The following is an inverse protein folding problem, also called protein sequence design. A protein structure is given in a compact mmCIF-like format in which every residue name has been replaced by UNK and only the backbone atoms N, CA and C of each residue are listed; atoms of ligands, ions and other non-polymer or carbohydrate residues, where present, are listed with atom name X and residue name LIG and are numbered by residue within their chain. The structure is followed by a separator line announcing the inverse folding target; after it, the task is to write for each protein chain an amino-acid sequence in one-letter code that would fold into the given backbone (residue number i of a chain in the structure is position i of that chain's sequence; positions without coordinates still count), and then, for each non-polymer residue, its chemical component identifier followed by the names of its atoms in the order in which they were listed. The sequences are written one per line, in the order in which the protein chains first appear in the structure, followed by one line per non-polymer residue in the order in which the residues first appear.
data_IF_057555296222
#
_entry.id   IF_057555296222
#
_cell.length_a   1.000
_cell.length_b   1.000
_cell.length_c   1.000
_cell.angle_alpha   90.00
_cell.angle_beta   90.00
_cell.angle_gamma   90.00
#
_symmetry.space_group_name_H-M   'P 1'
#
loop_
_entity.id
_entity.type
_entity.pdbx_description
1 polymer ?
#
# COMPACT_ATOMS: atom_id res chain seq x y z
N UNK A 1 4.90 23.65 13.95
CA UNK A 1 5.17 22.92 12.00
C UNK A 1 4.00 22.02 11.72
N UNK A 2 3.96 21.94 11.03
CA UNK A 2 2.70 20.69 10.42
C UNK A 2 3.77 19.55 10.11
N UNK A 3 2.79 18.63 10.32
CA UNK A 3 3.77 16.92 10.31
C UNK A 3 3.71 16.46 8.66
N UNK A 4 4.90 15.77 7.90
CA UNK A 4 4.65 15.65 7.23
C UNK A 4 5.25 14.01 7.14
N UNK A 5 5.86 13.18 6.36
CA UNK A 5 6.57 11.92 6.15
C UNK A 5 6.27 10.98 5.08
N UNK A 6 7.21 10.59 4.79
CA UNK A 6 6.86 10.12 3.30
C UNK A 6 8.00 8.75 3.02
N UNK A 7 7.75 7.79 2.99
CA UNK A 7 8.42 6.68 2.71
C UNK A 7 8.38 5.50 1.21
N UNK A 8 9.16 4.64 1.06
CA UNK A 8 8.79 4.02 -0.32
C UNK A 8 9.19 2.85 0.09
N UNK A 9 8.16 1.02 -0.44
CA UNK A 9 8.41 0.44 -0.20
C UNK A 9 8.60 -0.40 -2.22
N UNK A 10 9.72 -0.77 -2.09
CA UNK A 10 10.42 -1.36 -3.27
C UNK A 10 10.10 -2.56 -3.57
N UNK A 11 9.13 -3.02 -3.32
CA UNK A 11 8.66 -4.54 -4.09
C UNK A 11 7.25 -4.23 -4.51
N UNK A 12 7.31 -5.39 -5.71
CA UNK A 12 5.80 -5.53 -6.14
C UNK A 12 4.32 -4.91 -5.14
N UNK A 13 3.73 -4.13 -6.11
CA UNK A 13 2.10 -4.24 -5.14
C UNK A 13 1.85 -5.64 -4.84
N UNK A 14 1.17 -5.40 -3.71
CA UNK A 14 0.10 -6.82 -2.96
C UNK A 14 -1.30 -6.31 -2.44
N UNK A 15 -2.34 -6.66 -2.66
CA UNK A 15 -3.40 -6.45 -2.33
C UNK A 15 -3.65 -7.51 -1.37
N UNK A 16 -4.24 -6.53 -0.54
CA UNK A 16 -4.60 -7.32 1.41
C UNK A 16 -5.22 -8.27 0.89
N UNK A 17 -4.50 -9.71 1.07
CA UNK A 17 -5.75 -10.87 1.11
C UNK A 17 -6.63 -10.98 2.16
N UNK A 18 -7.68 -11.38 1.64
CA UNK A 18 -9.07 -11.20 2.98
C UNK A 18 -8.75 -12.89 3.40
N UNK A 19 -9.06 -12.80 4.97
CA UNK A 19 -8.72 -13.98 5.95
C UNK A 19 -9.84 -15.56 5.40
N UNK A 20 -8.74 -16.28 4.96
CA UNK A 20 -9.35 -17.45 4.61
C UNK A 20 -10.09 -18.19 5.83
N UNK A 21 -11.38 -18.93 5.10
CA UNK A 21 -11.54 -20.03 6.14
C UNK A 21 -11.61 -21.39 6.23
N UNK A 22 -10.91 -21.78 7.32
CA UNK A 22 -10.99 -23.47 7.62
C UNK A 22 -11.34 -24.09 8.10
N UNK A 23 -11.79 -24.98 8.31
CA UNK A 23 -12.66 -26.23 8.81
C UNK A 23 -11.65 -26.71 9.31
N UNK A 24 -11.44 -27.02 10.87
CA UNK A 24 -10.66 -28.13 11.44
C UNK A 24 -11.76 -28.44 12.71
N UNK A 25 -11.88 -29.84 12.76
CA UNK A 25 -12.39 -30.50 13.97
C UNK A 25 -13.71 -30.39 14.39
N UNK A 26 -14.88 -29.89 13.19
CA UNK A 26 -15.67 -28.91 13.31
C UNK A 26 -15.87 -27.58 13.63
N UNK A 27 -14.39 -27.01 13.46
CA UNK A 27 -14.82 -25.18 14.17
C UNK A 27 -13.98 -24.95 12.80
N UNK A 28 -14.95 -23.94 12.05
CA UNK A 28 -13.94 -22.73 11.33
C UNK A 28 -13.28 -21.52 11.91
N UNK A 29 -11.66 -21.36 11.50
CA UNK A 29 -10.85 -20.79 11.97
C UNK A 29 -10.68 -19.94 10.81
N UNK A 30 -10.54 -18.53 11.15
CA UNK A 30 -9.81 -17.92 9.90
C UNK A 30 -8.59 -17.52 10.05
N UNK A 31 -7.67 -16.92 8.83
CA UNK A 31 -5.83 -17.04 8.71
C UNK A 31 -5.92 -15.96 7.55
N UNK A 32 -4.79 -15.09 8.15
CA UNK A 32 -4.40 -14.15 7.25
C UNK A 32 -3.17 -15.17 6.10
N UNK A 33 -3.44 -14.41 5.15
CA UNK A 33 -2.37 -15.06 3.78
C UNK A 33 -0.88 -15.03 4.33
N UNK A 34 -0.07 -15.63 4.81
CA UNK A 34 1.49 -15.29 4.66
C UNK A 34 1.87 -14.45 3.96
N UNK A 35 1.60 -14.36 2.78
CA UNK A 35 1.97 -13.10 1.63
C UNK A 35 1.83 -11.83 1.93
N UNK A 36 0.13 -11.75 2.43
CA UNK A 36 -0.10 -10.24 2.77
C UNK A 36 0.71 -9.84 4.21
N UNK A 37 0.94 -11.03 4.83
CA UNK A 37 1.45 -10.51 6.54
C UNK A 37 3.29 -10.33 6.50
N UNK A 38 3.94 -11.13 5.39
CA UNK A 38 5.14 -10.95 5.01
C UNK A 38 5.27 -9.16 4.45
N UNK A 39 4.00 -8.65 3.37
CA UNK A 39 4.58 -7.50 2.59
C UNK A 39 4.05 -6.52 3.57
N UNK A 40 2.81 -6.54 4.98
CA UNK A 40 2.50 -5.79 5.74
C UNK A 40 3.86 -5.67 6.42
N UNK A 41 4.79 -6.67 6.76
CA UNK A 41 5.75 -6.30 7.81
C UNK A 41 6.78 -5.56 7.11
N UNK A 42 7.12 -5.55 5.66
CA UNK A 42 7.98 -4.80 5.06
C UNK A 42 7.32 -3.12 5.08
N UNK A 43 6.21 -2.72 5.06
CA UNK A 43 5.01 -1.46 4.95
C UNK A 43 5.99 -0.87 6.48
N UNK A 44 5.65 -2.15 7.38
CA UNK A 44 5.67 -1.62 9.02
C UNK A 44 7.33 -0.63 9.36
N UNK A 45 7.98 -1.78 8.74
CA UNK A 45 9.58 -1.56 8.31
C UNK A 45 9.69 -0.04 8.02
N UNK A 46 9.35 0.05 6.76
CA UNK A 46 9.38 1.05 6.08
C UNK A 46 8.80 2.36 6.51
N UNK A 47 7.73 2.31 7.52
CA UNK A 47 6.93 3.56 8.11
C UNK A 47 7.89 3.75 9.27
N UNK A 48 8.46 2.55 9.90
CA UNK A 48 9.36 2.92 11.38
C UNK A 48 10.21 3.51 11.42
N UNK A 49 11.13 2.94 9.97
CA UNK A 49 12.03 3.78 9.66
C UNK A 49 12.13 5.84 9.18
N UNK A 50 10.91 6.06 8.41
CA UNK A 50 10.64 6.86 8.24
C UNK A 50 10.56 7.98 9.18
N UNK A 51 9.20 7.21 10.28
CA UNK A 51 8.80 8.13 11.35
C UNK A 51 10.33 8.37 12.38
N UNK A 52 10.98 7.39 12.49
CA UNK A 52 12.42 7.31 13.41
C UNK A 52 11.66 7.24 14.84
N UNK A 53 11.94 8.41 15.50
CA UNK A 53 12.03 8.45 16.90
C UNK A 53 10.06 9.20 16.79
N UNK A 54 9.84 9.93 16.03
CA UNK A 54 8.31 10.59 16.00
C UNK A 54 7.17 9.71 16.63
N UNK A 55 6.54 10.02 17.41
CA UNK A 55 5.36 9.53 18.07
C UNK A 55 4.39 9.16 16.84
N UNK A 56 3.59 8.36 16.79
CA UNK A 56 2.51 8.06 15.84
C UNK A 56 1.21 9.70 15.82
N UNK A 57 1.05 9.88 15.03
CA UNK A 57 -0.11 10.99 15.27
C UNK A 57 -1.22 11.22 15.35
N UNK A 58 -2.12 12.06 15.88
CA UNK A 58 -3.43 11.92 16.61
C UNK A 58 -4.06 12.26 15.96
N UNK A 59 -3.56 13.95 15.04
CA UNK A 59 -4.79 14.61 14.59
C UNK A 59 -5.12 13.72 13.21
N UNK A 60 -6.15 13.92 12.10
CA UNK A 60 -6.68 14.06 10.81
C UNK A 60 -5.49 14.18 9.90
N UNK A 61 -5.49 13.34 9.31
CA UNK A 61 -4.44 13.14 8.16
C UNK A 61 -4.72 13.09 6.95
N UNK A 62 -4.29 13.17 5.75
CA UNK A 62 -4.32 13.23 4.35
C UNK A 62 -3.40 12.39 3.95
N UNK A 63 -3.52 11.33 3.36
CA UNK A 63 -2.60 9.76 2.85
C UNK A 63 -2.54 10.26 1.54
N UNK A 64 -1.54 9.65 0.70
CA UNK A 64 -1.00 9.82 -0.55
C UNK A 64 -0.44 8.85 -1.20
N UNK A 65 -0.96 7.74 -2.01
CA UNK A 65 -0.26 6.79 -2.40
C UNK A 65 -0.51 6.75 -3.97
N UNK A 66 1.39 6.04 -4.26
CA UNK A 66 1.52 6.18 -5.75
C UNK A 66 2.09 4.76 -6.05
N UNK A 67 1.62 3.80 -6.62
CA UNK A 67 1.23 2.60 -7.26
C UNK A 67 2.03 2.39 -8.68
N UNK A 68 3.15 2.15 -8.58
CA UNK A 68 3.70 1.45 -9.70
C UNK A 68 3.68 0.23 -9.68
N UNK A 69 2.95 -0.64 -10.71
CA UNK A 69 2.76 -2.08 -11.08
C UNK A 69 3.69 -2.16 -12.47
N UNK A 70 4.73 -3.71 -12.02
CA UNK A 70 5.67 -3.93 -13.05
C UNK A 70 5.17 -4.28 -14.13
N UNK A 71 5.62 -3.86 -15.34
CA UNK A 71 5.03 -4.28 -16.92
C UNK A 71 5.41 -5.80 -16.54
N UNK A 72 4.40 -6.72 -17.01
CA UNK A 72 4.86 -8.25 -17.15
C UNK A 72 5.45 -8.40 -18.36
N UNK A 73 7.09 -9.79 -17.97
CA UNK A 73 7.82 -9.38 -18.77
C UNK A 73 7.61 -10.24 -20.39
N UNK A 74 6.39 -10.73 -20.11
CA UNK A 74 5.46 -11.25 -21.22
C UNK A 74 5.37 -10.45 -22.87
N UNK A 75 5.16 -9.30 -22.48
CA UNK A 75 4.72 -8.46 -23.01
C UNK A 75 5.68 -7.96 -24.39
N UNK A 76 4.99 -7.70 -25.37
CA UNK A 76 5.86 -7.17 -26.82
C UNK A 76 6.64 -5.99 -26.06
N UNK A 77 7.81 -5.62 -27.07
CA UNK A 77 8.58 -4.34 -26.90
C UNK A 77 6.93 -3.21 -26.81
N UNK A 78 6.50 -3.00 -28.11
CA UNK A 78 5.14 -2.21 -28.78
C UNK A 78 4.31 -2.35 -27.59
N UNK A 79 4.00 -3.44 -26.65
CA UNK A 79 2.78 -3.26 -25.65
C UNK A 79 3.96 -2.77 -24.46
N UNK A 80 4.80 -2.94 -24.25
CA UNK A 80 6.02 -2.42 -23.24
C UNK A 80 6.12 -0.80 -23.08
N UNK A 81 5.92 -0.38 -24.45
CA UNK A 81 5.94 0.91 -24.60
C UNK A 81 4.81 2.11 -24.39
N UNK A 82 3.78 0.96 -24.90
CA UNK A 82 2.20 1.46 -24.59
C UNK A 82 2.22 1.69 -23.01
N UNK A 83 2.10 0.81 -22.23
CA UNK A 83 3.02 0.94 -20.87
C UNK A 83 3.07 2.10 -19.82
N UNK A 84 4.60 2.34 -20.88
CA UNK A 84 4.97 3.16 -20.45
C UNK A 84 5.02 4.76 -20.79
N UNK A 85 3.93 5.03 -22.00
CA UNK A 85 3.55 6.00 -22.31
C UNK A 85 2.23 6.05 -21.71
N UNK A 86 1.69 5.42 -21.29
CA UNK A 86 0.04 5.81 -20.06
C UNK A 86 -0.66 5.38 -21.45
N UNK A 87 -0.77 4.57 -22.70
CA UNK A 87 -1.54 4.28 -23.30
C UNK A 87 -2.16 2.97 -23.09
N UNK A 88 -1.11 2.42 -22.07
CA UNK A 88 -2.60 1.17 -22.14
C UNK A 88 -1.85 0.86 -20.12
N UNK A 89 -3.38 1.18 -19.51
CA UNK A 89 -3.10 1.28 -18.27
C UNK A 89 -3.50 -0.14 -17.00
N UNK A 90 -2.83 -0.13 -16.11
CA UNK A 90 -2.70 -1.45 -15.20
C UNK A 90 -4.43 -1.17 -14.84
N UNK A 91 -4.85 -2.02 -15.78
CA UNK A 91 -6.59 -1.99 -14.89
C UNK A 91 -6.42 -4.00 -14.69
N UNK A 92 -5.62 -4.50 -14.47
CA UNK A 92 -5.51 -5.94 -13.61
C UNK A 92 -5.22 -5.62 -12.48
N UNK A 93 -5.14 -7.01 -11.38
CA UNK A 93 -4.76 -7.23 -10.09
C UNK A 93 -3.31 -6.78 -10.15
N UNK A 94 -2.70 -6.26 -8.79
CA UNK A 94 -4.02 -6.04 -7.90
C UNK A 94 -5.11 -4.61 -7.49
N UNK A 95 -6.11 -4.39 -7.09
CA UNK A 95 -7.40 -3.83 -6.96
C UNK A 95 -6.66 -2.90 -6.28
N UNK A 96 -6.72 -1.59 -6.12
CA UNK A 96 -5.99 -0.31 -5.95
C UNK A 96 -6.76 -0.06 -4.71
N UNK A 97 -8.00 -0.36 -4.04
CA UNK A 97 -8.75 -0.64 -2.66
C UNK A 97 -7.67 -1.32 -1.51
N UNK A 98 -7.59 -3.05 -2.00
CA UNK A 98 -6.84 -3.69 -1.26
C UNK A 98 -5.17 -3.45 -1.79
N UNK A 99 -4.73 -2.52 -2.27
CA UNK A 99 -3.06 -2.47 -1.60
C UNK A 99 -3.77 -1.32 -0.80
N UNK A 100 -4.24 -0.26 -0.95
CA UNK A 100 -4.68 0.83 -0.26
C UNK A 100 -4.92 0.43 1.49
N UNK A 101 -5.84 -1.06 1.54
CA UNK A 101 -6.37 -1.09 2.73
C UNK A 101 -4.38 -1.75 3.51
N UNK A 102 -3.85 -2.45 2.14
CA UNK A 102 -2.97 -2.89 3.08
C UNK A 102 -1.73 -1.95 3.86
N UNK A 103 -1.78 -0.89 3.28
CA UNK A 103 -0.61 -0.02 3.53
C UNK A 103 -1.48 1.15 4.86
N UNK A 104 -2.98 1.33 4.92
CA UNK A 104 -3.75 2.10 5.66
C UNK A 104 -3.81 1.23 7.28
N UNK A 105 -3.92 -0.26 6.93
CA UNK A 105 -3.56 -0.95 8.26
C UNK A 105 -2.34 -1.20 8.46
N UNK A 106 -1.13 -1.14 8.16
CA UNK A 106 0.30 -1.56 7.96
C UNK A 106 0.97 0.05 9.04
N UNK A 107 0.28 1.05 8.49
CA UNK A 107 0.54 2.41 9.59
C UNK A 107 -0.26 2.40 10.67
N UNK A 108 -1.18 1.41 11.21
CA UNK A 108 -1.46 1.82 12.56
C UNK A 108 -1.07 1.99 13.64
N UNK A 109 -0.73 2.60 14.33
CA UNK A 109 0.15 2.70 16.03
C UNK A 109 1.42 3.01 15.54
N UNK A 110 1.64 3.48 13.78
CA UNK A 110 3.03 3.60 13.37
C UNK A 110 3.39 4.91 13.36
N UNK A 111 2.85 5.33 12.31
CA UNK A 111 2.00 6.73 11.65
C UNK A 111 1.27 7.23 11.80
N UNK A 112 -0.17 7.00 12.50
CA UNK A 112 -1.31 7.78 13.28
C UNK A 112 -1.98 6.30 14.09
N UNK A 113 -2.45 6.74 15.18
CA UNK A 113 -2.97 5.74 15.38
C UNK A 113 -4.04 5.14 15.22
N UNK A 114 -4.22 5.47 14.27
CA UNK A 114 -5.95 5.31 13.49
C UNK A 114 -6.34 5.21 12.26
N UNK A 115 -6.03 4.06 11.29
CA UNK A 115 -6.79 4.77 10.12
C UNK A 115 -8.21 5.41 10.14
N UNK A 116 -9.05 5.70 11.29
CA UNK A 116 -9.97 5.83 10.73
C UNK A 116 -10.20 7.63 10.89
N UNK A 117 -8.03 8.26 11.40
CA UNK A 117 -7.84 9.39 11.26
C UNK A 117 -7.77 10.24 9.68
N UNK A 118 -7.73 9.37 8.93
CA UNK A 118 -7.48 9.46 7.43
C UNK A 118 -9.04 10.08 7.10
N UNK A 119 -8.85 11.31 6.33
CA UNK A 119 -10.08 12.21 6.16
C UNK A 119 -9.88 11.99 4.30
N UNK A 120 -8.57 12.17 4.13
CA UNK A 120 -8.59 12.42 2.56
C UNK A 120 -7.41 10.46 2.09
N UNK A 121 -8.02 10.48 1.15
CA UNK A 121 -6.82 9.96 0.55
C UNK A 121 -7.04 9.49 -1.14
N UNK A 122 -5.71 9.78 -1.77
CA UNK A 122 -5.02 9.30 -3.06
C UNK A 122 -4.72 8.22 -3.42
N UNK A 123 -5.58 7.64 -4.35
CA UNK A 123 -4.00 6.60 -4.59
C UNK A 123 -4.31 6.65 -6.18
N UNK A 124 -3.05 6.22 -6.90
CA UNK A 124 -2.77 6.22 -8.01
C UNK A 124 -2.27 5.03 -8.67
N UNK A 125 -2.66 4.26 -9.72
CA UNK A 125 -2.08 3.02 -10.12
C UNK A 125 -1.40 3.18 -11.53
N UNK A 126 -0.23 2.98 -12.01
CA UNK A 126 0.19 3.21 -12.75
C UNK A 126 1.44 2.12 -13.60
N UNK A 127 1.82 1.94 -15.02
CA UNK A 127 2.75 1.03 -15.17
C UNK A 127 3.79 1.35 -14.81
N UNK A 128 5.11 0.45 -14.68
CA UNK A 128 6.58 1.34 -14.38
C UNK A 128 7.63 0.08 -15.00
N UNK A 129 8.87 0.13 -14.94
CA UNK A 129 9.86 -0.75 -15.20
C UNK A 129 10.01 -1.67 -13.91
N UNK A 130 9.54 -0.72 -12.80
CA UNK A 130 9.89 -1.87 -11.17
C UNK A 130 8.87 -1.37 -10.44
N UNK A 131 8.03 -2.81 -9.76
CA UNK A 131 7.41 -2.20 -8.96
C UNK A 131 7.79 -1.52 -7.61
N UNK A 132 6.87 -0.55 -6.89
CA UNK A 132 6.98 0.24 -5.99
C UNK A 132 5.79 0.71 -5.57
N UNK A 133 6.14 1.07 -4.26
CA UNK A 133 4.66 2.27 -3.69
C UNK A 133 5.31 3.21 -3.03
N UNK A 134 4.81 4.33 -3.39
CA UNK A 134 5.27 5.75 -2.50
C UNK A 134 4.42 5.98 -1.67
N UNK A 135 4.55 6.35 -0.56
CA UNK A 135 3.57 6.87 0.59
C UNK A 135 3.69 8.44 1.12
N UNK A 136 2.62 9.22 1.26
CA UNK A 136 3.42 10.05 1.77
C UNK A 136 1.33 10.42 2.45
N UNK A 137 1.47 10.65 3.79
CA UNK A 137 0.81 10.77 5.04
C UNK A 137 1.38 12.20 5.81
N UNK A 138 0.28 13.62 5.58
CA UNK A 138 0.55 15.09 6.06
C UNK A 138 -0.98 15.27 6.89
N UNK A 139 -0.63 15.93 8.08
CA UNK A 139 -1.76 16.37 9.06
C UNK A 139 -2.76 17.13 7.49
N UNK A 140 -3.77 16.68 8.29
CA UNK A 140 -4.88 17.31 7.44
C UNK A 140 -5.36 18.68 8.14
N UNK A 141 -4.96 19.84 7.28
CA UNK A 141 -5.68 21.28 7.78
C UNK A 141 -6.51 21.71 6.56
N UNK A 142 -7.90 21.96 6.98
CA UNK A 142 -8.49 23.05 6.18
C UNK A 142 -8.24 24.09 5.07
#
# INVERSE_FOLDING_TARGET
MSFMVTFMVEADPIGKGRPKFVRRGGFITTYTPTKTRDYESIIKDAAKQAMGSSEPVETPVTVAIYITVPIPASYSKKRTEACLSGSERPTKKPDIDNIAKCFLDAMNEIVYMDDTQVLTLHVTKVYGTIGMVEVMVKEDFD
#
